data_IF_944546460215
#
_entry.id   IF_944546460215
#
_cell.length_a   1.000
_cell.length_b   1.000
_cell.length_c   1.000
_cell.angle_alpha   90.00
_cell.angle_beta   90.00
_cell.angle_gamma   90.00
#
_symmetry.space_group_name_H-M   'P 1'
#
loop_
_entity.id
_entity.type
_entity.pdbx_description
1 polymer ?
#
# COMPACT_ATOMS: atom_id res chain seq x y z
N UNK A 1 3.60 -7.53 58.43
CA UNK A 1 4.20 -7.13 56.80
C UNK A 1 4.31 -8.59 56.00
N UNK A 2 3.54 -9.13 55.00
CA UNK A 2 4.20 -9.82 54.50
C UNK A 2 4.41 -8.62 52.56
N UNK A 3 5.26 -9.50 51.96
CA UNK A 3 6.05 -8.61 50.58
C UNK A 3 5.36 -9.52 50.01
N UNK A 4 4.47 -8.82 48.89
CA UNK A 4 3.99 -10.24 48.37
C UNK A 4 4.58 -9.90 46.91
N UNK A 5 5.29 -10.56 46.29
CA UNK A 5 5.99 -10.71 44.91
C UNK A 5 5.16 -10.22 43.90
N UNK A 6 4.57 -8.53 43.41
CA UNK A 6 4.28 -8.27 42.16
C UNK A 6 5.25 -8.41 41.41
N UNK A 7 3.86 -9.60 40.17
CA UNK A 7 4.71 -9.37 38.92
C UNK A 7 4.67 -7.84 38.31
N UNK A 8 6.39 -7.81 38.19
CA UNK A 8 6.57 -6.36 37.14
C UNK A 8 5.82 -5.98 35.92
N UNK A 9 5.57 -4.70 36.11
CA UNK A 9 4.98 -3.99 34.69
C UNK A 9 5.18 -4.93 33.56
N UNK A 10 4.17 -5.52 32.84
CA UNK A 10 4.23 -5.77 31.21
C UNK A 10 4.66 -4.65 30.73
N UNK A 11 5.91 -4.16 29.96
CA UNK A 11 6.45 -2.90 29.01
C UNK A 11 6.65 -1.79 30.15
N UNK A 12 7.43 -1.60 30.58
CA UNK A 12 8.21 0.09 30.55
C UNK A 12 8.25 0.09 28.95
N UNK A 13 7.59 1.28 28.08
CA UNK A 13 7.91 1.54 26.94
C UNK A 13 9.43 2.13 26.79
N UNK A 14 10.57 1.14 26.89
CA UNK A 14 11.56 1.11 26.36
C UNK A 14 11.85 2.42 25.08
N UNK A 15 12.16 3.61 25.26
CA UNK A 15 12.38 4.67 23.59
C UNK A 15 13.70 3.89 23.67
N UNK A 16 13.59 2.14 23.01
CA UNK A 16 14.52 1.97 21.99
C UNK A 16 14.39 2.25 20.57
N UNK A 17 14.90 3.05 20.02
CA UNK A 17 15.00 3.58 18.62
C UNK A 17 14.50 2.12 17.63
N UNK A 18 13.47 2.07 17.08
CA UNK A 18 12.84 1.45 16.43
C UNK A 18 13.60 0.21 15.54
N UNK A 19 14.50 -0.61 15.89
CA UNK A 19 15.64 -1.11 14.76
C UNK A 19 14.13 -1.33 13.29
N UNK A 20 14.56 -1.55 12.15
CA UNK A 20 13.75 -1.38 11.21
C UNK A 20 13.54 -2.93 11.44
N UNK A 21 12.04 -3.63 11.14
CA UNK A 21 12.11 -4.99 10.98
C UNK A 21 12.07 -5.31 9.74
N UNK A 22 13.60 -5.74 9.16
CA UNK A 22 13.71 -6.12 8.15
C UNK A 22 12.75 -7.14 7.02
N UNK A 23 11.99 -6.81 6.54
CA UNK A 23 11.11 -7.15 5.07
C UNK A 23 10.93 -6.55 3.72
N UNK A 24 11.90 -5.13 3.91
CA UNK A 24 11.79 -4.63 2.58
C UNK A 24 13.06 -4.52 2.04
N UNK A 25 14.33 -5.14 2.12
CA UNK A 25 15.50 -5.34 1.61
C UNK A 25 15.70 -6.53 0.56
N UNK A 26 14.24 -6.65 -0.22
CA UNK A 26 14.46 -7.53 -1.50
C UNK A 26 14.79 -7.13 -2.94
N UNK A 27 14.38 -5.61 -2.53
CA UNK A 27 15.02 -5.01 -4.21
C UNK A 27 15.96 -4.34 -4.04
N UNK A 28 16.74 -3.68 -3.31
CA UNK A 28 18.13 -3.66 -3.32
C UNK A 28 19.20 -4.28 -3.32
N UNK A 29 19.17 -5.75 -3.05
CA UNK A 29 19.88 -6.82 -3.15
C UNK A 29 20.15 -7.34 -4.88
N UNK A 30 19.04 -6.78 -5.54
CA UNK A 30 19.48 -6.94 -7.07
C UNK A 30 19.97 -5.61 -8.04
N UNK A 31 19.95 -4.77 -7.16
CA UNK A 31 20.83 -3.41 -8.04
C UNK A 31 22.70 -3.59 -7.66
N UNK A 32 23.14 -4.29 -6.64
CA UNK A 32 24.37 -4.45 -6.11
C UNK A 32 24.44 -5.96 -7.24
N UNK A 33 24.07 -6.77 -7.26
CA UNK A 33 24.80 -7.54 -8.47
C UNK A 33 25.24 -7.40 -9.81
N UNK A 34 24.23 -6.81 -10.39
CA UNK A 34 24.60 -5.70 -12.16
C UNK A 34 25.50 -5.13 -11.94
N UNK A 35 25.78 -4.52 -11.22
CA UNK A 35 26.98 -3.30 -10.93
C UNK A 35 28.61 -4.41 -10.70
N UNK A 36 28.80 -5.43 -10.52
CA UNK A 36 29.83 -6.10 -10.12
C UNK A 36 30.10 -7.37 -11.39
N UNK A 37 29.02 -7.03 -12.07
CA UNK A 37 29.36 -7.87 -13.55
C UNK A 37 29.69 -6.98 -14.72
N UNK A 38 29.60 -5.68 -14.63
CA UNK A 38 29.89 -4.34 -15.33
C UNK A 38 31.83 -3.67 -15.69
N UNK A 39 32.46 -4.20 -14.58
CA UNK A 39 33.33 -4.42 -14.61
C UNK A 39 34.30 -4.25 -15.82
N UNK A 40 34.87 -3.96 -16.63
CA UNK A 40 35.93 -4.26 -17.98
C UNK A 40 37.01 -4.74 -17.42
N UNK A 41 37.18 -5.77 -17.08
CA UNK A 41 38.80 -6.63 -17.26
C UNK A 41 39.59 -6.65 -18.73
N UNK A 42 40.07 -5.70 -18.48
CA UNK A 42 41.25 -5.38 -20.01
C UNK A 42 41.64 -6.63 -21.21
N UNK A 43 41.64 -6.53 -22.24
CA UNK A 43 41.81 -7.24 -23.25
C UNK A 43 41.84 -7.15 -24.70
N UNK A 44 42.38 -5.94 -25.29
CA UNK A 44 42.64 -6.09 -26.88
C UNK A 44 41.99 -6.16 -27.60
N UNK A 45 42.17 -5.15 -29.29
CA UNK A 45 41.32 -4.83 -30.08
C UNK A 45 41.23 -5.69 -31.23
N UNK A 46 39.66 -5.35 -31.59
CA UNK A 46 39.77 -5.33 -33.28
C UNK A 46 39.18 -4.81 -34.07
N UNK A 47 39.72 -4.54 -35.03
CA UNK A 47 39.44 -3.29 -36.08
C UNK A 47 38.23 -3.43 -36.03
N UNK A 48 37.12 -2.48 -36.03
CA UNK A 48 35.41 -2.31 -36.47
C UNK A 48 35.41 -1.79 -37.88
N UNK A 49 36.21 -1.34 -38.72
CA UNK A 49 35.92 -0.75 -39.83
C UNK A 49 34.66 -1.18 -40.77
N UNK A 50 34.53 -2.18 -40.51
CA UNK A 50 32.97 -2.72 -41.44
C UNK A 50 32.12 -3.18 -40.47
N UNK A 51 31.54 -3.15 -39.27
CA UNK A 51 30.48 -3.51 -38.82
C UNK A 51 29.31 -2.02 -38.34
N UNK A 52 30.01 -1.06 -38.93
CA UNK A 52 29.41 0.28 -38.66
C UNK A 52 28.22 0.80 -40.02
N UNK A 53 27.95 -0.39 -41.08
CA UNK A 53 26.81 -0.08 -41.50
C UNK A 53 25.49 -0.77 -41.86
N UNK A 54 25.47 -1.61 -40.88
CA UNK A 54 24.00 -2.13 -40.79
C UNK A 54 23.27 -1.59 -39.41
N UNK A 55 23.89 -0.99 -37.92
CA UNK A 55 22.44 -0.29 -37.23
C UNK A 55 23.08 0.91 -36.99
N UNK A 56 23.79 1.96 -37.71
CA UNK A 56 22.52 3.23 -37.37
C UNK A 56 21.23 3.26 -37.67
N UNK A 57 20.29 2.56 -36.24
CA UNK A 57 19.68 3.83 -35.98
C UNK A 57 19.73 4.35 -34.97
N UNK A 58 20.15 5.67 -35.58
CA UNK A 58 20.09 6.80 -35.31
C UNK A 58 19.58 7.26 -33.56
N UNK A 59 20.59 7.89 -33.08
CA UNK A 59 19.87 8.16 -31.75
C UNK A 59 18.60 9.15 -31.98
N UNK A 60 17.98 10.03 -33.10
CA UNK A 60 16.90 10.51 -33.31
C UNK A 60 15.47 9.51 -33.16
N UNK A 61 15.53 8.13 -33.68
CA UNK A 61 15.01 7.73 -33.49
C UNK A 61 14.60 6.51 -32.37
N UNK A 62 15.62 6.89 -31.44
CA UNK A 62 15.57 6.11 -29.86
C UNK A 62 14.58 6.98 -29.13
N UNK A 63 15.10 8.83 -29.22
CA UNK A 63 14.23 9.51 -28.80
C UNK A 63 12.64 9.70 -29.17
N UNK A 64 12.62 9.42 -30.58
CA UNK A 64 11.56 9.74 -31.16
C UNK A 64 10.30 8.53 -30.41
N UNK A 65 11.24 7.45 -30.84
CA UNK A 65 10.77 6.39 -29.86
C UNK A 65 10.13 6.04 -28.19
N UNK A 66 10.76 6.70 -27.49
CA UNK A 66 10.68 7.13 -26.20
C UNK A 66 9.68 8.39 -25.99
N UNK A 67 9.64 9.10 -26.88
CA UNK A 67 8.60 10.48 -26.81
C UNK A 67 7.14 9.96 -27.21
N UNK A 68 6.84 8.85 -28.23
CA UNK A 68 5.91 8.33 -28.58
C UNK A 68 5.79 7.50 -27.34
N UNK A 69 6.11 6.90 -26.51
CA UNK A 69 5.93 5.71 -25.65
C UNK A 69 5.38 6.88 -24.62
N UNK A 70 6.04 7.56 -23.87
CA UNK A 70 5.49 8.61 -23.05
C UNK A 70 4.59 9.38 -23.17
N UNK A 71 4.42 9.90 -24.94
CA UNK A 71 3.27 10.32 -25.01
C UNK A 71 1.75 9.66 -25.01
N UNK A 72 1.68 8.22 -24.71
CA UNK A 72 0.61 7.26 -24.24
C UNK A 72 0.91 6.79 -22.59
N UNK A 73 1.81 6.81 -22.06
CA UNK A 73 1.52 6.57 -20.62
C UNK A 73 1.90 7.49 -19.70
N UNK A 74 2.05 8.61 -19.89
CA UNK A 74 1.78 9.61 -18.80
C UNK A 74 0.75 10.45 -18.53
N UNK A 75 -0.08 10.62 -19.43
CA UNK A 75 -1.49 10.75 -19.34
C UNK A 75 -2.54 10.11 -18.53
N UNK A 76 -2.02 8.70 -18.98
CA UNK A 76 -2.83 7.53 -17.91
C UNK A 76 -2.18 7.69 -16.19
N UNK A 77 -0.79 7.85 -16.53
CA UNK A 77 -0.49 8.09 -14.97
C UNK A 77 -1.13 9.11 -14.53
N UNK A 78 -1.04 10.37 -15.19
CA UNK A 78 -1.58 11.46 -14.33
C UNK A 78 -3.30 11.59 -13.91
N UNK A 79 -3.52 10.80 -14.83
CA UNK A 79 -5.35 10.73 -14.87
C UNK A 79 -5.58 9.43 -13.64
N UNK A 80 -4.92 8.52 -13.39
CA UNK A 80 -5.06 7.40 -12.81
C UNK A 80 -4.73 8.34 -11.20
N UNK A 81 -3.43 9.08 -11.32
CA UNK A 81 -2.80 9.31 -9.81
C UNK A 81 -4.04 10.21 -9.13
N UNK A 82 -4.66 11.14 -10.19
CA UNK A 82 -5.71 12.14 -9.67
C UNK A 82 -7.00 11.65 -9.24
N UNK A 83 -7.29 9.92 -10.10
CA UNK A 83 -8.08 9.07 -9.05
C UNK A 83 -8.11 8.46 -7.64
N UNK A 84 -7.03 8.01 -7.71
CA UNK A 84 -6.17 7.89 -6.47
C UNK A 84 -6.69 9.17 -5.24
N UNK A 85 -5.62 10.22 -5.81
CA UNK A 85 -5.73 10.95 -4.72
C UNK A 85 -7.40 11.60 -4.19
N UNK A 86 -8.12 11.46 -5.00
CA UNK A 86 -10.17 11.80 -4.95
C UNK A 86 -10.67 10.59 -4.24
N UNK A 87 -10.38 9.71 -4.42
CA UNK A 87 -10.17 8.03 -3.12
C UNK A 87 -9.97 7.93 -2.12
N UNK A 88 -8.82 8.74 -2.20
CA UNK A 88 -8.10 8.57 -0.77
C UNK A 88 -8.72 9.78 0.10
N UNK A 89 -9.12 10.62 -0.23
CA UNK A 89 -9.73 12.23 0.14
C UNK A 89 -11.42 11.62 0.62
N UNK A 90 -12.16 11.05 -0.61
CA UNK A 90 -13.13 10.23 -0.26
C UNK A 90 -12.92 9.51 1.03
N UNK A 91 -12.60 8.21 0.63
CA UNK A 91 -12.48 7.15 1.51
C UNK A 91 -12.07 7.65 3.09
N UNK A 92 -11.21 8.36 3.17
CA UNK A 92 -10.65 8.98 4.78
C UNK A 92 -11.59 9.18 5.51
N UNK A 93 -12.49 10.65 4.72
CA UNK A 93 -13.26 11.30 4.87
C UNK A 93 -14.76 10.40 5.25
N UNK A 94 -14.92 9.37 4.71
CA UNK A 94 -15.87 8.65 5.05
C UNK A 94 -15.54 7.57 6.15
N UNK A 95 -14.55 7.17 6.32
CA UNK A 95 -14.04 6.54 7.45
C UNK A 95 -13.77 7.04 8.81
N UNK A 96 -13.67 8.39 8.36
CA UNK A 96 -13.89 9.11 9.69
C UNK A 96 -15.35 9.56 10.24
N UNK A 97 -16.21 9.99 9.09
CA UNK A 97 -17.63 9.93 8.83
C UNK A 97 -18.62 8.84 9.98
N UNK A 98 -18.02 7.81 9.49
CA UNK A 98 -18.74 6.10 9.84
C UNK A 98 -18.41 5.46 10.42
N UNK A 99 -16.92 4.97 11.03
CA UNK A 99 -16.70 4.44 11.72
C UNK A 99 -16.07 4.68 13.23
N UNK A 100 -16.57 3.89 14.22
CA UNK A 100 -15.86 4.62 15.36
C UNK A 100 -14.29 5.16 15.61
N UNK A 101 -14.38 5.86 16.75
CA UNK A 101 -12.63 6.32 16.60
C UNK A 101 -12.54 5.10 17.51
N UNK A 102 -10.87 5.35 17.72
CA UNK A 102 -10.12 4.60 18.57
C UNK A 102 -10.15 4.01 19.67
N UNK A 103 -10.86 5.42 20.64
CA UNK A 103 -11.49 5.42 22.19
C UNK A 103 -12.89 5.23 22.39
N UNK A 104 -13.63 5.00 21.08
CA UNK A 104 -15.19 4.90 21.35
C UNK A 104 -15.57 3.43 22.21
N UNK A 105 -15.33 2.87 21.89
CA UNK A 105 -15.07 1.10 22.49
C UNK A 105 -13.70 0.69 22.96
N UNK A 106 -13.47 1.72 24.24
CA UNK A 106 -12.34 1.34 25.11
C UNK A 106 -12.82 2.16 26.56
N UNK A 107 -12.04 1.05 27.90
CA UNK A 107 -12.59 1.52 29.04
C UNK A 107 -10.91 1.76 29.26
N UNK A 108 -11.34 3.15 30.33
CA UNK A 108 -9.92 3.39 30.50
C UNK A 108 -9.84 2.90 32.69
N UNK A 109 -9.01 2.61 32.81
CA UNK A 109 -8.88 3.07 34.79
C UNK A 109 -6.99 3.66 35.16
N UNK A 110 -6.92 3.72 36.18
CA UNK A 110 -5.75 4.40 36.38
C UNK A 110 -4.71 3.73 36.64
N UNK A 111 -4.34 2.51 35.59
CA UNK A 111 -3.15 1.98 35.36
C UNK A 111 -3.35 1.21 34.15
N UNK A 112 -4.73 0.92 33.44
CA UNK A 112 -5.13 -0.23 32.53
C UNK A 112 -6.35 0.54 31.27
N UNK A 113 -5.92 -0.34 30.36
CA UNK A 113 -6.84 0.21 29.04
C UNK A 113 -7.19 -1.11 28.21
N UNK A 114 -8.54 -1.49 28.37
CA UNK A 114 -9.38 -2.69 27.27
C UNK A 114 -9.65 -2.46 26.51
N UNK A 115 -9.76 -2.37 25.07
CA UNK A 115 -10.82 -1.66 24.03
C UNK A 115 -10.55 -3.09 22.86
N UNK A 116 -11.78 -2.43 21.86
CA UNK A 116 -11.86 -3.58 20.94
C UNK A 116 -10.73 -2.93 19.93
N UNK A 117 -10.18 -2.55 19.12
CA UNK A 117 -8.93 -1.97 18.84
C UNK A 117 -9.17 -1.85 17.70
N UNK A 118 -7.77 -1.05 17.06
CA UNK A 118 -8.34 -0.55 15.71
C UNK A 118 -9.29 -1.36 14.79
N UNK A 119 -9.57 -0.36 13.80
CA UNK A 119 -10.26 -1.13 12.55
C UNK A 119 -9.67 -1.14 11.49
N UNK A 120 -9.81 0.19 10.66
CA UNK A 120 -8.77 0.55 9.71
C UNK A 120 -8.15 1.41 9.79
N UNK A 121 -6.84 1.59 8.36
CA UNK A 121 -6.06 2.71 8.81
C UNK A 121 -6.04 3.30 7.14
N UNK A 122 -6.08 4.52 7.45
CA UNK A 122 -6.43 5.31 5.79
C UNK A 122 -5.91 5.04 4.71
N UNK A 123 -6.86 5.31 4.00
CA UNK A 123 -6.07 5.07 2.22
C UNK A 123 -4.95 5.88 1.40
N UNK A 124 -4.16 5.47 0.93
CA UNK A 124 -3.14 6.37 0.61
C UNK A 124 -2.01 5.48 -0.89
N UNK A 125 -2.90 5.15 -1.87
CA UNK A 125 -3.05 4.79 -3.50
C UNK A 125 -2.01 5.65 -3.50
N UNK A 126 -2.32 6.86 -3.66
CA UNK A 126 -1.17 8.16 -4.16
C UNK A 126 -0.27 8.74 -3.20
N UNK A 127 0.23 7.66 -2.50
CA UNK A 127 1.17 7.92 -1.81
C UNK A 127 2.61 8.66 -2.47
N UNK A 128 2.64 8.01 -3.43
CA UNK A 128 3.75 8.55 -4.14
C UNK A 128 3.30 9.76 -4.90
N UNK A 129 4.34 10.58 -5.19
CA UNK A 129 3.93 12.05 -5.95
C UNK A 129 3.96 11.31 -7.67
N UNK A 130 3.15 12.39 -8.32
CA UNK A 130 2.81 11.87 -9.74
C UNK A 130 4.09 11.82 -10.58
N UNK A 131 5.24 13.03 -10.17
CA UNK A 131 6.12 12.68 -11.40
C UNK A 131 7.25 11.95 -11.34
N UNK A 132 7.25 11.30 -9.82
CA UNK A 132 8.23 10.14 -9.39
C UNK A 132 7.51 8.48 -10.14
N UNK A 133 5.87 8.27 -10.20
CA UNK A 133 5.20 7.60 -10.67
C UNK A 133 5.96 8.00 -12.53
N UNK A 134 6.09 9.02 -13.06
CA UNK A 134 5.79 9.12 -14.32
C UNK A 134 7.92 8.57 -14.54
N UNK A 135 8.82 8.91 -13.47
CA UNK A 135 9.93 8.98 -14.05
C UNK A 135 10.42 7.13 -13.85
N UNK A 136 9.75 7.00 -12.69
CA UNK A 136 9.55 5.14 -12.70
C UNK A 136 9.41 4.27 -13.87
N UNK A 137 8.37 4.80 -14.29
CA UNK A 137 7.58 3.78 -15.30
C UNK A 137 8.71 4.42 -16.63
N UNK A 138 9.24 5.63 -17.04
CA UNK A 138 10.26 5.60 -17.90
C UNK A 138 11.44 5.03 -17.83
N UNK A 139 11.65 4.71 -16.50
CA UNK A 139 13.53 4.25 -16.31
C UNK A 139 13.13 2.73 -15.95
N UNK A 140 12.12 2.21 -15.47
CA UNK A 140 12.01 0.77 -15.03
C UNK A 140 11.07 -0.15 -16.19
N UNK A 141 10.11 0.62 -16.82
CA UNK A 141 8.64 -0.21 -16.99
C UNK A 141 8.80 -0.14 -18.48
N UNK A 142 8.84 1.31 -19.01
CA UNK A 142 8.73 1.48 -20.45
C UNK A 142 9.48 0.70 -21.19
N UNK A 143 9.41 0.21 -22.45
CA UNK A 143 10.50 -0.16 -23.32
C UNK A 143 11.84 0.57 -23.78
N UNK A 144 12.87 0.26 -23.66
CA UNK A 144 13.85 1.44 -23.62
C UNK A 144 14.39 1.45 -25.48
N UNK A 145 14.02 0.64 -25.99
CA UNK A 145 14.14 0.62 -27.65
C UNK A 145 13.44 0.03 -28.74
N UNK A 146 12.82 0.85 -29.42
CA UNK A 146 11.90 0.40 -30.72
C UNK A 146 10.61 1.20 -30.19
N UNK A 147 9.48 1.29 -30.91
CA UNK A 147 8.51 1.48 -30.79
C UNK A 147 7.34 0.85 -30.11
N UNK A 148 6.41 0.75 -29.52
CA UNK A 148 5.49 0.37 -28.93
C UNK A 148 4.04 0.52 -28.74
N UNK A 149 3.31 0.02 -28.65
CA UNK A 149 1.31 0.26 -28.50
C UNK A 149 1.18 -0.65 -27.49
N UNK A 150 0.71 0.61 -26.18
CA UNK A 150 0.27 -0.25 -24.83
C UNK A 150 -1.01 0.24 -24.75
N UNK A 151 -1.57 -1.34 -24.00
CA UNK A 151 -3.31 -1.23 -24.04
C UNK A 151 -3.38 -0.48 -21.96
N UNK A 152 -4.04 0.05 -22.12
CA UNK A 152 -4.34 0.33 -20.78
C UNK A 152 -5.86 0.44 -19.88
N UNK A 153 -6.53 -0.18 -21.32
CA UNK A 153 -7.61 -0.61 -20.57
C UNK A 153 -8.52 -1.21 -19.69
N UNK A 154 -7.96 -2.11 -19.23
CA UNK A 154 -7.85 -2.64 -17.34
C UNK A 154 -7.35 -1.03 -16.42
N UNK A 155 -6.99 -0.42 -16.80
CA UNK A 155 -6.46 0.89 -15.79
C UNK A 155 -7.82 1.39 -15.44
N UNK A 156 -8.20 1.12 -14.00
CA UNK A 156 -9.14 2.01 -13.48
C UNK A 156 -8.74 3.37 -13.32
N UNK A 157 -9.86 4.37 -13.45
CA UNK A 157 -9.47 5.80 -13.20
C UNK A 157 -10.35 6.59 -12.55
N UNK A 158 -11.60 5.66 -12.44
CA UNK A 158 -12.87 6.43 -11.67
C UNK A 158 -13.45 5.52 -10.50
N UNK A 159 -13.91 5.96 -9.60
CA UNK A 159 -14.79 5.13 -8.78
C UNK A 159 -15.98 5.46 -8.33
N UNK A 160 -17.32 5.01 -8.06
CA UNK A 160 -18.04 5.45 -7.91
C UNK A 160 -18.70 5.81 -6.40
N UNK A 161 -18.95 6.92 -5.76
CA UNK A 161 -18.71 7.50 -4.69
C UNK A 161 -19.65 6.53 -3.57
N UNK A 162 -20.84 6.87 -4.06
CA UNK A 162 -22.07 6.39 -2.99
C UNK A 162 -21.76 4.13 -3.45
N UNK A 163 -20.95 3.88 -4.14
CA UNK A 163 -20.79 2.70 -3.71
C UNK A 163 -19.81 2.33 -2.88
N UNK A 164 -18.85 3.35 -2.99
CA UNK A 164 -17.59 3.16 -1.82
C UNK A 164 -18.39 3.60 -0.25
N UNK A 165 -18.90 4.83 -0.15
CA UNK A 165 -19.72 5.16 1.31
C UNK A 165 -20.72 4.10 1.31
N UNK A 166 -21.06 3.46 0.75
CA UNK A 166 -22.59 2.27 1.47
C UNK A 166 -21.52 1.22 1.83
N UNK A 167 -20.51 0.72 1.13
CA UNK A 167 -19.47 -0.40 1.50
C UNK A 167 -18.32 -0.29 2.82
N UNK A 168 -18.14 1.28 2.96
CA UNK A 168 -17.76 1.67 3.74
C UNK A 168 -18.40 1.99 5.23
N UNK A 169 -20.00 2.52 5.20
CA UNK A 169 -21.27 2.08 6.47
C UNK A 169 -21.48 0.85 6.97
N UNK A 170 -21.57 -0.37 5.64
CA UNK A 170 -22.04 -1.35 5.68
C UNK A 170 -21.01 -1.97 7.08
N UNK A 171 -19.52 -1.56 6.55
CA UNK A 171 -18.48 -2.16 7.40
C UNK A 171 -18.48 -1.30 8.92
N UNK A 172 -18.67 -0.38 9.12
CA UNK A 172 -18.42 0.68 10.05
C UNK A 172 -19.46 0.44 10.72
N UNK A 173 -20.93 -0.01 10.43
CA UNK A 173 -21.91 -0.74 11.17
C UNK A 173 -21.39 -1.84 11.76
N UNK A 174 -21.24 -2.49 11.38
CA UNK A 174 -20.58 -4.09 11.98
C UNK A 174 -19.62 -3.66 12.79
N UNK A 175 -18.88 -2.88 12.91
CA UNK A 175 -17.91 -2.16 13.79
C UNK A 175 -18.24 -1.94 14.90
N UNK A 176 -19.43 -1.04 14.57
CA UNK A 176 -20.03 -0.30 15.60
C UNK A 176 -21.00 -1.16 16.60
N UNK A 177 -21.36 -2.38 16.17
CA UNK A 177 -22.21 -3.75 16.80
C UNK A 177 -20.85 -4.22 17.57
N UNK A 178 -19.44 -4.72 16.74
CA UNK A 178 -18.77 -5.42 17.62
C UNK A 178 -18.45 -4.61 18.98
N UNK A 179 -18.63 -3.34 18.54
CA UNK A 179 -17.83 -2.17 19.53
C UNK A 179 -18.73 -2.61 20.93
N UNK A 180 -20.10 -2.50 20.69
CA UNK A 180 -21.23 -2.44 22.29
C UNK A 180 -21.14 -3.51 22.58
N UNK A 181 -20.65 -4.87 21.72
CA UNK A 181 -20.83 -6.54 22.33
C UNK A 181 -19.64 -6.26 22.98
N UNK A 182 -18.27 -6.03 22.66
CA UNK A 182 -17.50 -5.83 23.82
C UNK A 182 -17.87 -5.24 25.08
N UNK A 183 -18.06 -4.21 24.63
CA UNK A 183 -18.23 -3.27 26.33
C UNK A 183 -19.08 -4.12 26.99
N UNK A 184 -20.53 -4.51 26.42
CA UNK A 184 -21.34 -5.60 27.17
C UNK A 184 -20.59 -6.24 28.14
N UNK A 185 -19.52 -6.78 27.08
CA UNK A 185 -18.91 -8.25 27.95
C UNK A 185 -17.97 -7.67 28.84
N UNK A 186 -16.82 -6.79 28.62
CA UNK A 186 -15.65 -6.58 29.50
C UNK A 186 -15.98 -5.88 30.91
N UNK A 187 -17.46 -4.76 30.71
CA UNK A 187 -18.11 -4.36 31.68
C UNK A 187 -18.26 -5.47 32.97
N UNK A 188 -18.92 -6.27 33.29
CA UNK A 188 -18.96 -6.76 34.24
C UNK A 188 -17.47 -7.34 34.54
N UNK A 189 -16.99 -7.77 33.58
CA UNK A 189 -15.57 -8.74 33.98
C UNK A 189 -14.62 -7.49 34.95
N UNK A 190 -14.85 -6.14 34.64
CA UNK A 190 -13.64 -4.80 34.96
C UNK A 190 -13.90 -4.57 36.10
N UNK A 191 -15.75 -4.86 36.48
CA UNK A 191 -16.31 -4.26 37.75
C UNK A 191 -15.94 -5.32 38.91
N UNK A 192 -15.90 -6.79 38.13
CA UNK A 192 -15.45 -7.92 39.23
C UNK A 192 -13.55 -7.61 39.63
N UNK A 193 -12.56 -6.86 38.77
CA UNK A 193 -11.76 -6.73 38.76
C UNK A 193 -10.42 -7.87 38.00
N UNK A 194 -10.83 -8.57 37.49
CA UNK A 194 -10.89 -9.47 36.85
C UNK A 194 -10.30 -9.47 35.12
N UNK A 195 -9.03 -9.24 35.76
CA UNK A 195 -7.78 -8.74 34.43
C UNK A 195 -7.50 -9.46 33.68
N UNK A 196 -7.38 -11.03 33.93
CA UNK A 196 -7.17 -11.93 32.92
C UNK A 196 -8.06 -11.95 31.90
N UNK A 197 -9.54 -12.19 32.27
CA UNK A 197 -10.51 -12.25 31.35
C UNK A 197 -11.14 -10.73 30.63
N UNK A 198 -10.59 -9.82 31.32
CA UNK A 198 -10.91 -8.64 30.33
C UNK A 198 -9.55 -8.85 29.04
N UNK A 199 -8.51 -8.91 29.98
CA UNK A 199 -7.96 -9.32 28.68
C UNK A 199 -7.53 -9.75 27.63
N UNK A 200 -8.58 -11.63 27.77
CA UNK A 200 -8.82 -12.56 27.05
C UNK A 200 -10.23 -11.77 25.98
N UNK A 201 -10.76 -10.93 26.55
CA UNK A 201 -12.14 -10.59 25.60
C UNK A 201 -11.68 -9.37 24.73
N UNK A 202 -10.52 -8.59 25.39
CA UNK A 202 -9.84 -7.66 24.41
C UNK A 202 -9.47 -8.24 22.72
N UNK A 203 -8.65 -9.47 23.15
CA UNK A 203 -7.85 -10.35 22.59
C UNK A 203 -9.46 -10.79 21.25
N UNK A 204 -10.23 -11.41 21.76
CA UNK A 204 -11.71 -11.59 21.08
C UNK A 204 -12.51 -10.31 20.28
N UNK A 205 -12.19 -9.22 20.73
CA UNK A 205 -12.67 -8.36 19.95
C UNK A 205 -12.15 -7.72 18.93
N UNK A 206 -10.85 -7.64 19.21
CA UNK A 206 -9.67 -7.58 18.05
C UNK A 206 -9.75 -8.57 17.01
N UNK A 207 -10.02 -9.57 17.26
CA UNK A 207 -10.21 -11.11 16.45
C UNK A 207 -11.57 -10.82 15.47
N UNK A 208 -12.40 -10.59 16.26
CA UNK A 208 -13.78 -9.54 15.51
C UNK A 208 -13.86 -9.31 14.29
N UNK A 209 -12.88 -8.35 14.62
CA UNK A 209 -12.39 -7.02 13.49
C UNK A 209 -11.99 -7.66 12.09
N UNK A 210 -11.01 -8.37 12.68
CA UNK A 210 -10.26 -9.63 11.30
C UNK A 210 -11.46 -9.41 10.18
N UNK A 211 -12.59 -10.22 9.66
CA UNK A 211 -13.35 -10.47 8.94
C UNK A 211 -14.03 -9.30 8.77
N UNK A 212 -14.43 -8.78 8.79
CA UNK A 212 -15.11 -6.83 8.85
C UNK A 212 -13.93 -6.05 7.45
N UNK A 213 -12.69 -6.57 7.85
CA UNK A 213 -11.34 -5.68 7.76
C UNK A 213 -11.18 -6.27 6.29
N UNK A 214 -11.35 -7.98 6.01
CA UNK A 214 -11.52 -8.72 5.27
C UNK A 214 -12.32 -8.18 3.93
N UNK A 215 -13.58 -8.20 4.45
CA UNK A 215 -14.59 -7.99 3.87
C UNK A 215 -14.67 -6.53 2.31
N UNK A 216 -14.34 -5.60 3.51
CA UNK A 216 -13.79 -4.27 3.47
C UNK A 216 -12.72 -3.79 2.01
N UNK A 217 -11.98 -4.62 2.43
CA UNK A 217 -10.73 -4.55 1.41
C UNK A 217 -11.11 -5.11 0.51
N UNK A 218 -11.87 -6.24 0.41
CA UNK A 218 -12.63 -6.98 -1.10
C UNK A 218 -12.90 -6.00 -1.74
N UNK A 219 -14.01 -5.13 -0.89
CA UNK A 219 -14.89 -4.75 -1.48
C UNK A 219 -14.38 -3.19 -2.54
N UNK A 220 -13.14 -2.69 -1.51
CA UNK A 220 -11.97 -1.43 -1.96
C UNK A 220 -11.48 -1.91 -3.14
N UNK A 221 -11.03 -3.10 -3.12
CA UNK A 221 -10.28 -3.49 -4.25
C UNK A 221 -10.59 -3.66 -5.33
N UNK A 222 -12.31 -3.80 -5.85
CA UNK A 222 -13.11 -4.12 -6.56
C UNK A 222 -13.64 -2.72 -6.84
N UNK A 223 -13.76 -1.14 -5.98
CA UNK A 223 -14.58 -0.48 -6.29
C UNK A 223 -13.59 0.51 -6.14
N UNK A 224 -11.95 0.78 -5.69
CA UNK A 224 -11.23 1.96 -5.70
C UNK A 224 -10.51 1.49 -7.33
N UNK A 225 -9.85 3.10 -7.88
CA UNK A 225 -9.26 3.48 -8.94
C UNK A 225 -7.92 1.88 -9.27
N UNK A 226 -7.77 1.37 -8.14
CA UNK A 226 -6.82 -0.04 -7.96
C UNK A 226 -5.37 1.15 -7.20
N UNK A 227 -4.16 0.30 -8.01
CA UNK A 227 -2.92 0.34 -7.52
C UNK A 227 -2.33 0.76 -9.09
N UNK A 228 -1.19 0.69 -9.15
CA UNK A 228 -0.29 1.21 -9.82
C UNK A 228 0.27 0.09 -11.59
N UNK A 229 -0.35 -1.20 -10.43
CA UNK A 229 -0.02 -2.54 -10.99
C UNK A 229 -0.21 -2.86 -12.98
N UNK A 230 -1.77 -2.31 -12.66
CA UNK A 230 -1.74 -2.26 -13.80
C UNK A 230 -1.59 -1.70 -15.04
N UNK A 231 -0.66 -0.32 -14.56
CA UNK A 231 -0.04 0.50 -15.72
C UNK A 231 1.24 -0.45 -15.94
N UNK A 232 1.91 -0.79 -14.98
CA UNK A 232 2.50 -1.84 -14.95
C UNK A 232 2.77 -2.78 -16.09
N UNK A 233 1.77 -3.43 -15.92
CA UNK A 233 1.50 -4.51 -16.91
C UNK A 233 1.27 -4.54 -18.27
N UNK A 234 0.50 -2.76 -18.21
CA UNK A 234 -0.06 -2.71 -19.67
C UNK A 234 1.71 -2.20 -20.56
N UNK A 235 2.44 -1.99 -19.70
CA UNK A 235 3.86 -1.42 -20.09
C UNK A 235 4.65 -2.46 -20.64
N UNK A 236 4.94 -3.47 -20.05
CA UNK A 236 5.71 -4.79 -20.06
C UNK A 236 5.14 -5.49 -21.10
N UNK A 237 3.76 -5.66 -21.31
CA UNK A 237 3.08 -6.28 -22.27
C UNK A 237 2.76 -5.61 -23.39
N UNK A 238 3.23 -4.72 -23.45
CA UNK A 238 3.36 -3.60 -24.86
C UNK A 238 3.67 -4.12 -25.93
N UNK A 239 2.71 -4.08 -27.37
CA UNK A 239 2.86 -4.66 -28.70
C UNK A 239 4.11 -4.00 -29.52
N UNK A 240 5.04 -4.35 -30.16
CA UNK A 240 6.25 -3.47 -30.80
C UNK A 240 5.47 -3.23 -31.87
N UNK A 241 5.50 -2.23 -32.60
CA UNK A 241 5.45 -1.84 -34.31
C UNK A 241 6.17 -0.92 -35.49
N UNK A 242 7.35 -1.49 -34.99
CA UNK A 242 8.17 -1.44 -35.98
C UNK A 242 9.68 -1.56 -35.44
#
# INVERSE_FOLDING_TARGET
MKTEHLPMPSTQVVNRPSVPKTRFLYPLAAVCVAALLMSPTSGEAQTGSTIMAARATTGDDIGADKAFMKAQYEPVIRKHHAAQKAFDAFYNAKIAEHCPTRDQYAHFGSAWRYEQGQFVEPSALASWNVETNVVVTDEAYAPQEGRYRFDFSKVRMTFEEAKVDAAIKSACERVHAAGRDFLAKVDPVIAQKDWDNAFKLEGWAKGRLSPIRHDLKIAMNKLSPGDFSEIQLALMNGARIS
#
